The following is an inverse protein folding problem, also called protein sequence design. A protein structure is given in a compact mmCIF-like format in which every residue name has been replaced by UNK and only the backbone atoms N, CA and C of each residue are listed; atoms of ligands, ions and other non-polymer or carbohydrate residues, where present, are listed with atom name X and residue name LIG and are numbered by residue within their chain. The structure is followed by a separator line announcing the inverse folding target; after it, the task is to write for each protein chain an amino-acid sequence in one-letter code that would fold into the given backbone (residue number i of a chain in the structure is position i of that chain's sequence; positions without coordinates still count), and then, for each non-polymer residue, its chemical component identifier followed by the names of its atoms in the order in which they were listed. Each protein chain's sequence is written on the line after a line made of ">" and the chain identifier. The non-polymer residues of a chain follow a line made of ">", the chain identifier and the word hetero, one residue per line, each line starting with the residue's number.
data_IF_370651622337
#
_entry.id   IF_370651622337
#
_cell.length_a   1.000
_cell.length_b   1.000
_cell.length_c   1.000
_cell.angle_alpha   90.00
_cell.angle_beta   90.00
_cell.angle_gamma   90.00
#
_symmetry.space_group_name_H-M   'P 1'
#
loop_
_entity.id
_entity.type
_entity.pdbx_description
1 polymer ?
#
# COMPACT_ATOMS: atom_id res chain seq x y z
N UNK A 1 2.74 -1.18 2.70
CA UNK A 1 2.26 -1.72 1.18
C UNK A 1 2.47 -3.06 0.85
N UNK A 2 1.46 -3.77 0.58
CA UNK A 2 2.22 -4.66 -0.48
C UNK A 2 2.07 -4.35 -2.10
N UNK A 3 2.93 -4.70 -2.35
CA UNK A 3 3.92 -4.55 -3.88
C UNK A 3 3.63 -5.87 -4.58
N UNK A 4 2.75 -6.32 -5.01
CA UNK A 4 3.12 -7.45 -5.77
C UNK A 4 4.07 -7.31 -7.33
N UNK A 5 4.71 -8.21 -7.84
CA UNK A 5 5.05 -8.63 -9.04
C UNK A 5 4.21 -9.33 -10.22
N UNK A 6 3.55 -8.36 -10.62
CA UNK A 6 2.35 -8.59 -11.61
C UNK A 6 3.34 -9.50 -12.99
N UNK A 7 4.16 -9.40 -13.78
CA UNK A 7 5.09 -9.92 -14.14
C UNK A 7 5.22 -11.32 -13.88
N UNK A 8 4.93 -12.36 -12.70
CA UNK A 8 5.28 -13.40 -12.00
C UNK A 8 3.76 -14.10 -12.38
N UNK A 9 3.71 -15.16 -12.52
CA UNK A 9 2.75 -16.04 -12.28
C UNK A 9 2.66 -16.58 -11.27
N UNK A 10 1.51 -16.70 -10.31
CA UNK A 10 0.04 -16.30 -10.49
C UNK A 10 -0.08 -15.26 -10.62
N UNK A 11 0.93 -13.98 -9.88
CA UNK A 11 0.15 -12.72 -9.30
C UNK A 11 0.14 -11.94 -10.58
N UNK A 12 0.53 -12.12 -12.03
CA UNK A 12 0.04 -11.54 -13.16
C UNK A 12 -1.53 -11.40 -13.45
N UNK A 13 -2.49 -12.61 -12.60
CA UNK A 13 -3.83 -12.12 -12.39
C UNK A 13 -4.48 -11.34 -11.10
N UNK A 14 -5.11 -10.32 -11.60
CA UNK A 14 -5.73 -9.76 -10.25
C UNK A 14 -6.58 -10.27 -9.20
N UNK A 15 -7.11 -11.01 -9.16
CA UNK A 15 -7.75 -11.99 -8.70
C UNK A 15 -6.95 -12.78 -7.47
N UNK A 16 -5.63 -13.00 -8.16
CA UNK A 16 -4.71 -13.48 -7.00
C UNK A 16 -4.27 -12.80 -5.98
N UNK A 17 -4.03 -11.21 -6.79
CA UNK A 17 -3.57 -10.58 -5.96
C UNK A 17 -4.88 -9.91 -4.69
N UNK A 18 -5.91 -9.30 -5.31
CA UNK A 18 -6.86 -9.71 -4.37
C UNK A 18 -7.43 -10.30 -3.46
N UNK A 19 -7.55 -11.31 -3.62
CA UNK A 19 -7.28 -13.00 -2.68
C UNK A 19 -5.96 -12.67 -1.27
N UNK A 20 -4.88 -12.28 -1.86
CA UNK A 20 -3.98 -11.90 -0.93
C UNK A 20 -4.69 -11.20 -0.14
N UNK A 21 -4.84 -9.54 -0.33
CA UNK A 21 -5.29 -8.60 0.25
C UNK A 21 -6.40 -9.00 1.34
N UNK A 22 -7.59 -9.75 0.74
CA UNK A 22 -8.47 -10.05 1.62
C UNK A 22 -8.22 -11.16 2.59
N UNK A 23 -7.34 -12.01 2.53
CA UNK A 23 -6.82 -13.07 3.19
C UNK A 23 -6.20 -12.13 4.17
N UNK A 24 -5.75 -11.07 4.10
CA UNK A 24 -4.80 -10.47 6.02
C UNK A 24 -5.89 -9.67 6.53
N UNK A 25 -6.39 -9.95 7.59
CA UNK A 25 -6.65 -9.74 9.00
C UNK A 25 -6.25 -8.53 9.35
N UNK A 26 -6.54 -7.49 8.80
CA UNK A 26 -6.07 -5.47 8.79
C UNK A 26 -6.04 -5.16 10.13
N UNK A 27 -7.33 -5.84 11.14
CA UNK A 27 -8.15 -5.38 12.17
C UNK A 27 -7.14 -5.79 13.17
N UNK A 28 -6.91 -7.38 13.19
CA UNK A 28 -5.55 -8.05 13.76
C UNK A 28 -3.85 -7.26 13.97
N UNK A 29 -3.58 -6.93 12.48
CA UNK A 29 -2.60 -6.13 12.11
C UNK A 29 -2.29 -4.78 12.98
N UNK A 30 -3.21 -4.20 12.94
CA UNK A 30 -3.40 -3.05 13.95
C UNK A 30 -3.89 -3.19 15.25
N UNK A 31 -4.08 -3.88 16.04
CA UNK A 31 -4.67 -4.62 17.46
C UNK A 31 -3.47 -5.26 18.13
N UNK A 32 -2.95 -6.24 17.04
CA UNK A 32 -1.91 -7.27 17.89
C UNK A 32 -0.16 -6.18 17.89
N UNK A 33 0.00 -5.42 16.40
CA UNK A 33 1.47 -5.32 15.79
C UNK A 33 1.78 -3.83 15.55
N UNK A 34 0.51 -2.93 15.84
CA UNK A 34 0.35 -1.93 15.52
C UNK A 34 -0.21 -0.63 17.22
N UNK A 35 -0.49 -1.59 18.19
CA UNK A 35 -0.86 -1.11 19.42
C UNK A 35 -2.12 -0.19 19.16
N UNK A 36 -3.17 -0.17 18.37
CA UNK A 36 -3.77 0.22 18.38
C UNK A 36 -3.57 1.81 17.17
N UNK A 37 -2.28 2.02 16.80
CA UNK A 37 -2.18 3.30 16.19
C UNK A 37 -2.02 3.24 14.69
N UNK A 38 -2.84 2.85 14.07
CA UNK A 38 -3.03 2.91 12.73
C UNK A 38 -4.85 2.78 12.34
N UNK A 39 -4.95 3.29 11.13
CA UNK A 39 -6.67 2.55 10.65
C UNK A 39 -6.43 1.96 9.10
N UNK A 40 -7.29 0.88 9.21
CA UNK A 40 -7.39 0.23 7.89
C UNK A 40 -7.34 0.98 6.76
N UNK A 41 -6.96 0.51 6.01
CA UNK A 41 -7.13 0.93 4.12
C UNK A 41 -7.78 0.62 3.69
N UNK A 42 -8.64 1.36 3.33
CA UNK A 42 -10.49 1.03 2.71
C UNK A 42 -10.23 1.05 1.33
N UNK A 43 -8.88 2.30 1.01
CA UNK A 43 -8.41 2.56 -0.30
C UNK A 43 -7.30 3.10 -0.78
N UNK A 44 -7.03 3.56 -1.76
CA UNK A 44 -5.39 3.89 -2.22
C UNK A 44 -4.89 5.09 -1.32
N UNK A 45 -5.96 6.27 -1.01
CA UNK A 45 -5.83 7.55 -0.09
C UNK A 45 -6.58 7.28 1.17
N UNK A 46 -6.37 7.46 1.69
CA UNK A 46 -6.83 7.83 3.72
C UNK A 46 -8.57 8.53 3.42
N UNK A 47 -9.01 7.97 4.46
CA UNK A 47 -10.60 8.65 4.69
C UNK A 47 -10.53 9.84 4.80
N UNK A 48 -9.10 10.70 5.13
CA UNK A 48 -9.08 11.76 6.40
C UNK A 48 -8.40 12.58 4.95
N UNK A 49 -8.31 11.97 3.19
CA UNK A 49 -8.04 12.94 2.00
C UNK A 49 -9.25 13.49 1.62
N UNK A 50 -9.98 14.74 0.95
CA UNK A 50 -10.55 15.12 0.59
C UNK A 50 -11.08 14.36 -0.96
N UNK A 51 -10.47 13.63 -1.50
CA UNK A 51 -10.52 13.17 -2.52
C UNK A 51 -10.69 11.20 -2.51
N UNK A 52 -10.87 10.61 -1.18
CA UNK A 52 -11.22 10.00 -0.81
C UNK A 52 -12.63 9.36 -1.47
N UNK A 53 -12.43 7.85 -1.99
CA UNK A 53 -13.28 7.06 -2.61
C UNK A 53 -13.46 5.98 -1.63
N UNK A 54 -14.42 5.21 -1.36
CA UNK A 54 -14.03 4.11 -0.95
C UNK A 54 -14.91 3.29 -2.41
N UNK A 55 -13.64 2.27 -3.05
CA UNK A 55 -13.70 1.60 -3.87
C UNK A 55 -14.76 0.56 -3.75
N UNK A 56 -15.08 0.37 -5.50
CA UNK A 56 -16.43 -0.34 -5.89
C UNK A 56 -15.90 -1.94 -5.11
N UNK A 57 -14.49 -2.45 -5.43
CA UNK A 57 -13.74 -3.45 -5.27
C UNK A 57 -13.66 -3.29 -3.79
N UNK A 58 -14.49 -4.19 -3.20
CA UNK A 58 -14.35 -4.38 -1.85
C UNK A 58 -12.91 -5.51 -1.02
N UNK A 59 -12.05 -4.74 -0.54
CA UNK A 59 -10.90 -5.79 0.06
C UNK A 59 -10.60 -5.50 1.06
N UNK A 60 -11.65 -5.71 1.72
CA UNK A 60 -11.78 -5.94 3.29
C UNK A 60 -11.64 -7.59 3.83
N UNK A 61 -11.46 -7.95 4.64
CA UNK A 61 -10.63 -9.15 4.91
C UNK A 61 -12.14 -9.91 5.15
N UNK A 62 -11.74 -10.86 4.55
CA UNK A 62 -12.87 -12.07 3.70
C UNK A 62 -12.35 -13.16 3.53
N UNK A 63 -11.79 -14.20 4.79
CA UNK A 63 -10.73 -15.61 4.46
C UNK A 63 -12.05 -16.25 3.43
N UNK A 64 -13.10 -16.34 3.34
CA UNK A 64 -13.54 -17.50 2.86
C UNK A 64 -14.14 -17.09 1.23
N UNK A 65 -13.86 -15.53 1.15
CA UNK A 65 -13.90 -14.54 -0.47
C UNK A 65 -12.06 -15.12 -0.76
N UNK A 66 -11.27 -14.70 0.00
CA UNK A 66 -10.18 -14.93 -0.69
C UNK A 66 -9.92 -16.58 -1.17
N UNK A 67 -10.10 -17.29 -0.05
CA UNK A 67 -9.95 -18.93 -0.46
C UNK A 67 -11.18 -19.42 -1.92
N UNK A 68 -12.06 -18.63 -1.93
CA UNK A 68 -12.71 -18.88 -3.43
C UNK A 68 -12.00 -18.36 -4.61
N UNK A 69 -11.55 -16.97 -4.52
CA UNK A 69 -10.89 -16.51 -5.82
C UNK A 69 -9.60 -17.31 -6.39
N UNK A 70 -8.68 -17.82 -5.03
CA UNK A 70 -8.13 -18.50 -5.16
C UNK A 70 -8.06 -20.27 -6.17
N UNK A 71 -9.08 -20.74 -5.56
CA UNK A 71 -9.89 -21.83 -5.97
C UNK A 71 -10.26 -21.70 -7.54
N UNK A 72 -11.08 -20.44 -7.79
CA UNK A 72 -11.74 -20.23 -8.89
C UNK A 72 -10.35 -19.87 -9.83
N UNK A 73 -8.99 -19.36 -9.63
CA UNK A 73 -8.36 -19.06 -10.37
C UNK A 73 -7.66 -20.24 -10.35
N UNK A 74 -7.86 -21.41 -9.70
CA UNK A 74 -7.35 -23.03 -10.10
C UNK A 74 -5.52 -23.00 -9.27
N UNK A 75 -5.51 -22.06 -7.92
CA UNK A 75 -4.26 -21.59 -7.31
C UNK A 75 -4.22 -22.60 -5.92
N UNK A 76 -3.24 -23.48 -5.78
CA UNK A 76 -3.38 -24.19 -4.60
C UNK A 76 -2.07 -24.42 -4.40
N UNK A 77 -1.46 -24.44 -2.80
CA UNK A 77 -0.32 -25.12 -2.45
C UNK A 77 0.74 -23.91 -2.87
N UNK A 78 0.70 -22.49 -3.61
CA UNK A 78 1.48 -22.05 -3.65
C UNK A 78 2.97 -21.34 -3.09
N UNK A 79 3.84 -21.39 -3.58
CA UNK A 79 4.88 -20.91 -2.18
C UNK A 79 4.61 -19.61 -2.71
N UNK A 80 5.13 -18.40 -1.77
CA UNK A 80 5.24 -17.11 -2.21
C UNK A 80 6.59 -16.62 -1.54
N UNK A 81 7.31 -15.97 -2.09
CA UNK A 81 8.40 -15.32 -1.76
C UNK A 81 8.40 -13.67 -1.09
N UNK A 82 8.15 -13.87 -0.08
CA UNK A 82 7.31 -12.65 0.51
C UNK A 82 9.12 -11.72 1.08
N UNK A 83 9.39 -10.36 0.57
CA UNK A 83 10.61 -9.61 0.70
C UNK A 83 9.61 -8.68 1.60
N UNK A 84 10.64 -7.87 2.88
CA UNK A 84 9.95 -7.03 3.57
C UNK A 84 11.30 -6.38 4.06
N UNK A 85 11.35 -4.91 3.72
CA UNK A 85 12.03 -3.91 4.84
C UNK A 85 12.54 -4.14 5.99
N UNK A 86 13.73 -4.12 6.70
CA UNK A 86 13.83 -4.33 8.19
C UNK A 86 13.57 -3.52 9.19
N UNK A 87 12.90 -2.39 8.67
CA UNK A 87 12.07 -1.64 9.78
C UNK A 87 11.11 -1.97 10.79
N UNK A 88 11.58 -2.12 12.05
CA UNK A 88 11.17 -2.84 13.03
C UNK A 88 9.31 -2.72 13.37
N UNK A 89 8.46 -1.39 12.83
CA UNK A 89 7.18 -2.18 12.54
C UNK A 89 6.80 -2.67 11.49
N UNK A 90 7.26 -2.54 10.27
CA UNK A 90 7.42 -3.28 8.88
C UNK A 90 7.51 -4.71 9.70
N UNK A 91 8.32 -4.98 10.09
CA UNK A 91 8.81 -6.46 10.72
C UNK A 91 7.80 -7.10 11.50
N UNK A 92 7.31 -6.33 12.41
CA UNK A 92 6.11 -6.46 13.54
C UNK A 92 4.68 -6.79 12.40
N UNK A 93 4.15 -6.40 11.20
CA UNK A 93 3.53 -7.38 10.91
C UNK A 93 3.56 -8.85 10.10
N UNK A 94 4.84 -8.59 9.88
CA UNK A 94 5.43 -10.13 9.09
C UNK A 94 4.94 -11.25 9.76
N UNK A 95 4.87 -11.54 11.10
CA UNK A 95 4.09 -12.91 11.21
C UNK A 95 2.45 -13.32 10.89
N UNK A 96 2.20 -12.13 11.16
CA UNK A 96 0.49 -12.04 11.24
C UNK A 96 0.13 -12.45 9.73
N UNK A 97 0.24 -11.89 9.04
CA UNK A 97 0.45 -11.66 7.30
C UNK A 97 0.97 -13.49 7.23
N UNK A 98 1.93 -13.83 7.33
CA UNK A 98 2.86 -14.93 6.99
C UNK A 98 1.36 -16.10 7.27
N UNK A 99 0.66 -15.84 8.88
CA UNK A 99 -0.30 -16.88 9.47
C UNK A 99 -1.28 -16.94 8.72
N UNK A 100 -2.12 -15.58 8.14
CA UNK A 100 -3.35 -15.46 7.22
C UNK A 100 -2.91 -16.22 5.98
N UNK A 101 -1.80 -16.05 5.65
CA UNK A 101 -1.67 -16.64 3.95
C UNK A 101 -1.41 -17.75 4.25
N UNK A 102 -0.59 -18.61 5.37
CA UNK A 102 -0.54 -20.15 5.07
C UNK A 102 -2.34 -20.46 5.38
N UNK A 103 -2.91 -19.81 6.48
CA UNK A 103 -4.35 -19.97 6.69
C UNK A 103 -5.01 -20.18 5.76
N UNK A 104 -4.52 -20.39 4.18
CA UNK A 104 -5.28 -20.33 3.02
C UNK A 104 -4.65 -21.64 2.20
N UNK A 105 -3.78 -22.14 2.94
CA UNK A 105 -2.76 -23.30 2.42
C UNK A 105 -1.69 -22.54 1.50
N UNK A 106 -1.08 -21.12 1.30
CA UNK A 106 0.06 -21.15 0.93
C UNK A 106 1.13 -21.56 1.76
N UNK A 107 2.45 -21.68 0.99
CA UNK A 107 3.59 -21.55 1.77
C UNK A 107 4.05 -20.24 1.94
N UNK A 108 4.67 -18.93 3.03
CA UNK A 108 5.10 -18.22 2.58
C UNK A 108 6.71 -18.41 3.23
N UNK A 109 7.79 -17.91 2.23
CA UNK A 109 9.11 -17.73 2.07
C UNK A 109 9.27 -16.00 2.41
N UNK A 110 9.36 -15.71 3.48
CA UNK A 110 10.07 -14.21 4.31
C UNK A 110 11.68 -14.34 4.42
N UNK A 111 11.84 -13.02 3.49
CA UNK A 111 12.91 -12.49 3.38
C UNK A 111 13.15 -11.19 3.47
N UNK A 112 13.67 -10.60 4.96
CA UNK A 112 14.05 -9.12 5.39
C UNK A 112 15.40 -8.66 4.73
N UNK A 113 15.41 -7.21 4.58
CA UNK A 113 16.58 -6.68 4.23
C UNK A 113 16.56 -5.09 4.61
N UNK A 114 17.83 -4.60 4.53
CA UNK A 114 17.92 -3.46 4.51
C UNK A 114 16.94 -2.67 3.11
N UNK A 115 16.28 -1.64 3.17
CA UNK A 115 15.59 -0.38 2.32
C UNK A 115 16.39 -0.15 1.03
N UNK A 116 17.30 0.02 1.50
CA UNK A 116 18.73 0.38 0.30
C UNK A 116 19.06 -0.69 -0.50
N UNK A 117 18.92 -1.93 0.09
CA UNK A 117 19.19 -3.53 -0.29
C UNK A 117 17.88 -4.02 -1.39
N UNK A 118 16.65 -3.93 -0.52
CA UNK A 118 15.65 -3.86 -1.11
C UNK A 118 15.47 -3.54 -2.57
N UNK A 119 15.75 -2.33 -2.74
CA UNK A 119 15.21 -1.57 -4.34
C UNK A 119 16.35 -1.63 -4.95
N UNK A 120 17.67 -1.87 -4.62
CA UNK A 120 18.72 -2.02 -5.90
C UNK A 120 18.79 -3.18 -6.09
N UNK A 121 18.72 -4.17 -5.33
CA UNK A 121 19.36 -5.64 -5.63
C UNK A 121 17.05 -6.75 -6.01
N UNK A 122 16.81 -5.76 -5.86
CA UNK A 122 14.88 -6.96 -5.50
C UNK A 122 14.33 -5.80 -6.13
N UNK A 123 13.94 -4.88 -6.02
CA UNK A 123 13.06 -4.47 -7.03
C UNK A 123 13.31 -3.03 -8.01
N UNK A 124 14.04 -2.39 -8.33
CA UNK A 124 14.88 -1.54 -9.37
C UNK A 124 15.73 -2.51 -10.14
N UNK A 125 15.32 -3.82 -10.12
CA UNK A 125 16.40 -4.20 -11.15
C UNK A 125 15.65 -4.83 -12.36
N UNK A 126 16.14 -5.12 -13.48
CA UNK A 126 15.44 -6.02 -14.70
C UNK A 126 14.95 -7.28 -14.86
N UNK A 127 14.03 -7.69 -14.20
CA UNK A 127 13.36 -9.13 -13.85
C UNK A 127 13.56 -9.18 -12.44
N UNK A 128 12.85 -8.82 -12.01
CA UNK A 128 12.54 -8.91 -10.55
C UNK A 128 12.09 -10.17 -9.67
N UNK A 129 12.22 -11.11 -8.87
CA UNK A 129 12.16 -12.33 -8.80
C UNK A 129 11.14 -12.48 -7.31
N UNK A 130 10.95 -11.53 -6.73
CA UNK A 130 9.89 -11.45 -5.74
C UNK A 130 8.90 -11.37 -5.97
N UNK A 131 7.38 -12.11 -5.01
CA UNK A 131 6.20 -12.24 -5.72
C UNK A 131 5.43 -11.06 -5.07
N UNK A 132 6.03 -11.33 -3.52
CA UNK A 132 5.09 -9.57 -3.03
C UNK A 132 6.43 -9.07 -2.09
N UNK A 133 6.29 -7.70 -2.00
CA UNK A 133 7.25 -7.10 -0.95
C UNK A 133 6.36 -6.29 -0.25
N UNK A 134 6.53 -6.00 1.06
CA UNK A 134 5.78 -5.21 1.96
C UNK A 134 7.08 -4.46 2.74
N UNK A 135 6.24 -2.99 2.48
CA UNK A 135 6.94 -1.86 2.52
C UNK A 135 6.83 -0.94 2.83
N UNK A 136 7.55 -0.08 3.81
CA UNK A 136 6.53 1.17 4.08
C UNK A 136 6.31 2.26 2.86
N UNK A 137 4.96 3.05 3.07
CA UNK A 137 5.23 4.01 2.40
C UNK A 137 4.99 5.53 2.80
N UNK A 138 4.99 6.46 2.84
CA UNK A 138 5.31 7.44 3.86
C UNK A 138 3.88 8.64 2.80
N UNK A 139 3.36 8.73 2.28
CA UNK A 139 2.19 9.26 1.88
C UNK A 139 2.44 10.85 2.46
N UNK A 140 2.74 10.73 3.84
CA UNK A 140 2.58 12.08 4.48
C UNK A 140 3.38 13.46 3.81
N UNK A 141 4.67 12.85 3.86
CA UNK A 141 5.78 13.71 2.77
C UNK A 141 4.83 14.81 1.57
N UNK A 142 3.70 13.86 0.75
CA UNK A 142 3.32 14.31 -0.24
C UNK A 142 2.15 15.53 0.02
N UNK A 143 1.93 15.42 1.44
CA UNK A 143 0.26 16.25 1.59
C UNK A 143 -0.59 15.31 1.58
N UNK A 144 -1.65 15.88 1.71
CA UNK A 144 -2.82 15.67 0.76
C UNK A 144 -3.36 16.04 -0.55
N UNK A 145 -2.37 15.94 -1.00
CA UNK A 145 -2.61 16.20 -2.69
C UNK A 145 -3.02 14.63 -3.58
N UNK A 146 -4.27 14.57 -3.96
CA UNK A 146 -3.89 13.11 -4.45
C UNK A 146 -3.20 12.45 -5.68
N UNK A 147 -3.02 13.75 -6.22
CA UNK A 147 -2.63 13.56 -7.60
C UNK A 147 -0.89 13.05 -7.70
N UNK A 148 -0.46 13.77 -6.47
CA UNK A 148 1.27 13.66 -6.09
C UNK A 148 1.19 12.27 -5.13
N UNK A 149 -0.14 11.51 -4.59
CA UNK A 149 0.31 10.48 -3.94
C UNK A 149 -0.04 9.70 -4.57
N UNK A 150 -1.14 9.72 -5.60
CA UNK A 150 -1.42 8.65 -6.46
C UNK A 150 0.33 8.06 -7.72
N UNK A 151 0.42 9.58 -8.31
CA UNK A 151 1.30 9.40 -9.46
C UNK A 151 2.81 9.18 -9.15
N UNK A 152 2.73 8.92 -7.83
CA UNK A 152 4.15 8.80 -7.19
C UNK A 152 4.50 6.91 -7.02
N UNK A 153 3.17 6.73 -6.49
CA UNK A 153 3.00 5.23 -6.34
C UNK A 153 2.87 3.98 -7.77
N UNK A 154 1.96 4.73 -8.86
CA UNK A 154 1.63 3.77 -9.66
C UNK A 154 1.22 5.24 -11.25
N UNK A 155 2.25 6.16 -11.40
CA UNK A 155 2.41 6.82 -12.18
C UNK A 155 3.23 6.54 -13.24
N UNK A 156 2.82 7.39 -14.61
CA UNK A 156 4.27 6.90 -15.24
C UNK A 156 5.66 7.82 -15.13
N UNK A 157 6.43 7.23 -14.14
CA UNK A 157 7.68 7.31 -14.39
C UNK A 157 8.35 6.08 -13.64
N UNK A 158 9.87 6.85 -13.31
CA UNK A 158 10.87 5.51 -13.84
C UNK A 158 10.96 4.77 -12.27
N UNK A 159 10.33 4.99 -11.44
CA UNK A 159 10.32 3.98 -10.10
C UNK A 159 9.34 3.70 -10.16
N UNK A 160 7.50 3.60 -10.66
CA UNK A 160 6.73 2.37 -10.54
C UNK A 160 7.46 1.57 -12.24
N UNK A 161 7.60 2.08 -12.96
CA UNK A 161 8.46 1.05 -13.99
C UNK A 161 8.96 0.22 -13.73
N UNK A 162 10.17 0.23 -12.75
CA UNK A 162 10.73 -0.87 -12.46
C UNK A 162 10.26 -1.63 -11.44
N UNK A 163 9.84 -1.52 -10.39
CA UNK A 163 9.28 -1.82 -9.35
C UNK A 163 7.74 -2.82 -9.46
N UNK A 164 7.48 -1.87 -9.92
CA UNK A 164 6.10 -2.76 -10.46
C UNK A 164 5.38 -3.13 -11.88
N UNK A 165 5.93 -2.89 -12.35
CA UNK A 165 6.14 -3.82 -14.21
C UNK A 165 4.52 -3.83 -14.58
N UNK A 166 3.78 -2.65 -13.95
CA UNK A 166 2.36 -2.69 -14.73
C UNK A 166 2.22 -2.27 -15.59
N UNK A 167 3.08 -1.09 -16.40
CA UNK A 167 3.07 -0.86 -17.77
C UNK A 167 3.49 -1.95 -18.88
N UNK A 168 4.03 -3.00 -18.07
CA UNK A 168 4.33 -4.17 -19.10
C UNK A 168 2.98 -5.26 -18.82
N UNK A 169 2.74 -5.29 -17.81
CA UNK A 169 1.85 -6.64 -17.28
C UNK A 169 0.65 -6.48 -17.95
N UNK A 170 0.32 -5.07 -17.87
CA UNK A 170 -1.34 -4.73 -18.22
C UNK A 170 -1.48 -3.13 -18.65
N UNK A 171 -0.91 -3.19 -19.68
CA UNK A 171 -0.41 -1.64 -20.66
C UNK A 171 -1.63 -1.04 -20.41
N UNK A 172 -2.88 -2.04 -20.97
CA UNK A 172 -4.48 -1.06 -21.36
C UNK A 172 -4.70 -0.44 -20.07
N UNK A 173 -4.73 -0.73 -19.00
CA UNK A 173 -5.12 -0.35 -17.52
C UNK A 173 -4.64 0.46 -17.09
N UNK A 174 -2.71 0.30 -17.42
CA UNK A 174 -2.02 1.06 -16.84
C UNK A 174 -1.86 2.77 -17.55
N UNK A 175 -2.14 2.67 -18.80
CA UNK A 175 -2.86 3.69 -19.29
C UNK A 175 -3.99 4.33 -19.15
N UNK A 176 -5.08 3.98 -18.67
CA UNK A 176 -6.16 4.57 -18.27
C UNK A 176 -5.87 4.67 -17.13
N UNK A 177 -5.02 4.41 -16.19
CA UNK A 177 -5.01 4.82 -14.78
C UNK A 177 -4.17 6.62 -15.02
N UNK A 178 -2.78 6.23 -16.22
CA UNK A 178 -2.27 7.92 -16.42
C UNK A 178 -3.39 9.04 -16.84
N UNK A 179 -4.34 8.73 -18.19
CA UNK A 179 -5.16 9.57 -18.41
C UNK A 179 -6.26 9.70 -17.53
N UNK A 180 -6.34 9.18 -15.95
CA UNK A 180 -7.51 9.50 -15.05
C UNK A 180 -6.75 10.50 -14.21
N UNK A 181 -5.48 10.21 -13.94
CA UNK A 181 -4.35 11.35 -13.28
C UNK A 181 -4.74 12.53 -13.93
N UNK A 182 -4.37 12.56 -14.77
CA UNK A 182 -4.19 13.78 -16.02
C UNK A 182 -5.45 14.20 -15.82
N UNK A 183 -6.93 13.79 -16.12
CA UNK A 183 -7.65 14.40 -16.02
C UNK A 183 -8.38 14.94 -15.08
N UNK A 184 -7.99 14.18 -14.07
CA UNK A 184 -8.42 14.78 -12.85
C UNK A 184 -7.45 15.66 -12.60
N UNK A 185 -6.28 15.97 -12.76
CA UNK A 185 -5.32 17.00 -12.16
C UNK A 185 -5.57 18.32 -12.67
N UNK A 186 -6.49 18.06 -14.09
CA UNK A 186 -6.89 19.10 -15.08
C UNK A 186 -8.69 19.85 -14.14
N UNK A 187 -9.16 19.30 -13.18
CA UNK A 187 -10.33 19.60 -12.62
C UNK A 187 -10.26 19.96 -11.26
N UNK A 188 -11.22 21.10 -10.75
CA UNK A 188 -11.66 21.39 -9.60
C UNK A 188 -13.05 20.46 -8.73
N UNK A 189 -12.88 20.64 -7.14
CA UNK A 189 -14.19 20.58 -6.90
C UNK A 189 -14.70 19.21 -7.05
N UNK A 190 -16.01 18.99 -7.35
CA UNK A 190 -16.48 17.68 -7.25
C UNK A 190 -16.31 16.66 -8.42
N UNK A 191 -16.00 17.62 -9.59
CA UNK A 191 -15.30 16.84 -10.79
C UNK A 191 -14.09 16.18 -10.63
N UNK A 192 -13.13 16.86 -9.93
CA UNK A 192 -11.72 16.18 -9.54
C UNK A 192 -11.71 15.06 -8.84
N UNK A 193 -12.40 15.31 -7.70
CA UNK A 193 -13.19 14.21 -6.98
C UNK A 193 -13.79 12.71 -7.45
N UNK A 194 -14.42 13.23 -8.33
CA UNK A 194 -15.23 11.90 -9.22
C UNK A 194 -14.15 10.98 -9.86
N UNK A 195 -13.29 12.03 -10.61
CA UNK A 195 -12.36 11.17 -11.15
C UNK A 195 -11.25 10.78 -10.33
N UNK A 196 -10.87 11.19 -9.36
CA UNK A 196 -9.92 10.45 -8.20
C UNK A 196 -10.61 9.31 -7.83
N UNK A 197 -11.63 9.31 -7.43
CA UNK A 197 -12.36 8.06 -7.02
C UNK A 197 -12.40 7.26 -8.30
N UNK A 198 -12.89 7.53 -9.74
CA UNK A 198 -12.44 6.51 -11.07
C UNK A 198 -10.92 5.66 -10.89
N UNK A 199 -9.88 6.50 -10.31
CA UNK A 199 -8.58 6.22 -10.01
C UNK A 199 -8.48 5.04 -9.13
N UNK A 200 -8.51 5.35 -7.90
CA UNK A 200 -9.13 4.31 -6.71
C UNK A 200 -9.62 2.89 -6.95
N UNK A 201 -10.85 2.93 -7.55
CA UNK A 201 -11.49 1.98 -8.39
C UNK A 201 -10.79 1.31 -9.22
N UNK A 202 -10.07 2.08 -10.04
CA UNK A 202 -8.94 0.75 -10.71
C UNK A 202 -7.73 0.36 -10.13
N UNK A 203 -7.39 1.01 -9.09
CA UNK A 203 -5.93 1.01 -8.03
C UNK A 203 -6.69 0.00 -7.13
N UNK A 204 -7.76 -0.15 -6.68
CA UNK A 204 -8.55 -1.27 -6.11
C UNK A 204 -8.88 -2.36 -6.97
N UNK A 205 -9.44 -2.56 -8.25
CA UNK A 205 -9.92 -3.24 -8.98
C UNK A 205 -8.33 -4.25 -9.43
N UNK A 206 -6.83 -3.95 -9.77
CA UNK A 206 -6.27 -4.08 -10.41
C UNK A 206 -4.73 -4.73 -9.26
N UNK A 207 -5.09 -4.23 -8.11
CA UNK A 207 -4.20 -4.43 -6.57
C UNK A 207 -2.78 -4.60 -6.88
N UNK A 208 -1.99 -3.64 -8.26
CA UNK A 208 -0.52 -3.99 -8.00
C UNK A 208 0.04 -3.61 -6.37
N UNK A 209 -0.31 -2.56 -6.42
CA UNK A 209 -0.04 -1.80 -5.06
C UNK A 209 -0.96 -1.59 -4.38
N UNK A 210 -1.23 -1.99 -2.97
CA UNK A 210 -2.33 -1.93 -2.25
C UNK A 210 -1.88 -1.43 -0.31
N UNK A 211 -2.29 -0.39 0.01
CA UNK A 211 -1.73 -0.03 1.45
C UNK A 211 -2.77 -1.34 1.97
N UNK A 212 -2.19 -1.54 3.16
CA UNK A 212 -2.87 -2.48 4.24
C UNK A 212 -3.12 -1.55 5.28
N UNK A 213 -2.81 -0.50 5.88
CA UNK A 213 -2.85 0.10 7.03
C UNK A 213 -2.51 1.85 6.90
N UNK A 214 -3.03 3.10 7.76
CA UNK A 214 -2.67 4.04 7.31
C UNK A 214 -1.95 4.13 9.00
N UNK A 215 -0.87 4.27 9.18
CA UNK A 215 -0.18 4.39 10.91
C UNK A 215 -0.20 5.68 11.00
N UNK A 216 -0.71 6.00 12.31
CA UNK A 216 -0.67 7.22 13.09
C UNK A 216 0.85 7.38 13.01
N UNK A 217 1.29 8.99 12.78
CA UNK A 217 2.19 9.49 13.02
C UNK A 217 2.17 10.08 14.62
N UNK A 218 2.93 9.17 15.79
CA UNK A 218 3.32 9.57 16.62
C UNK A 218 4.48 10.49 17.32
N UNK A 219 4.04 11.66 17.98
CA UNK A 219 4.92 12.85 18.32
C UNK A 219 5.17 13.22 19.89
N UNK A 220 5.66 12.47 20.57
CA UNK A 220 6.21 13.36 22.47
C UNK A 220 6.76 14.03 22.21
N UNK A 221 6.47 15.07 23.18
CA UNK A 221 6.88 16.16 23.87
C UNK A 221 6.62 16.43 25.50
N UNK A 222 7.91 17.10 25.77
CA UNK A 222 7.78 17.45 27.51
C UNK A 222 7.33 18.42 27.69
N UNK A 223 5.68 18.35 28.43
CA UNK A 223 4.93 19.95 28.44
C UNK A 223 5.69 20.42 29.84
N UNK A 224 6.56 20.03 30.28
CA UNK A 224 7.54 20.89 31.58
C UNK A 224 8.49 21.19 30.95
N UNK A 225 8.95 21.36 29.71
CA UNK A 225 10.16 21.93 29.11
C UNK A 225 9.90 22.50 27.82
N UNK A 226 8.36 22.20 27.25
CA UNK A 226 8.74 23.32 26.04
C UNK A 226 7.23 23.45 26.35
N UNK A 227 6.39 24.68 25.60
CA UNK A 227 5.28 25.06 25.03
C UNK A 227 4.93 25.47 23.97
N UNK A 228 3.88 25.62 23.50
CA UNK A 228 3.39 25.75 21.92
C UNK A 228 3.67 24.65 21.00
N UNK A 229 4.07 23.76 21.35
CA UNK A 229 3.85 22.35 20.39
C UNK A 229 2.79 21.65 19.72
N UNK A 230 2.79 21.76 18.69
CA UNK A 230 1.56 21.13 17.92
C UNK A 230 1.86 20.03 16.62
N UNK A 231 1.81 18.94 16.98
CA UNK A 231 1.74 17.71 16.17
C UNK A 231 1.21 18.42 14.72
N UNK A 232 2.24 17.86 13.53
CA UNK A 232 1.29 17.92 12.39
C UNK A 232 1.55 16.50 11.55
N UNK A 233 0.81 16.59 10.53
CA UNK A 233 0.11 15.49 9.94
C UNK A 233 0.98 15.21 8.86
N UNK A 234 2.55 16.04 8.59
CA UNK A 234 3.11 15.48 8.11
C UNK A 234 4.84 15.06 8.52
N UNK A 235 5.52 14.36 7.85
CA UNK A 235 7.06 14.01 8.70
C UNK A 235 7.93 15.34 8.89
N UNK A 236 8.14 15.33 10.13
CA UNK A 236 8.76 16.10 10.91
C UNK A 236 8.16 17.00 12.14
N UNK A 237 9.06 18.15 12.06
CA UNK A 237 8.62 18.45 13.39
C UNK A 237 8.15 19.91 13.12
N UNK A 238 6.96 20.48 13.11
CA UNK A 238 6.59 22.11 13.23
C UNK A 238 6.76 22.60 14.56
N UNK A 239 8.28 23.19 14.51
CA UNK A 239 8.89 24.34 16.12
C UNK A 239 8.54 26.09 15.86
N UNK A 240 7.60 26.16 14.59
CA UNK A 240 7.52 27.39 15.13
C UNK A 240 6.27 27.97 16.17
N UNK A 241 6.45 28.61 16.79
CA UNK A 241 5.93 28.65 18.05
C UNK A 241 6.36 28.07 19.52
N UNK A 242 7.48 27.22 19.08
CA UNK A 242 7.71 26.69 20.13
C UNK A 242 9.16 27.31 20.85
N UNK A 243 8.90 27.15 22.47
CA UNK A 243 10.12 28.04 23.36
C UNK A 243 10.28 26.87 24.48
N UNK A 244 11.36 27.41 25.38
CA UNK A 244 11.89 26.30 25.76
C UNK A 244 10.94 27.21 27.45
N UNK A 245 10.50 26.49 28.23
CA UNK A 245 10.01 27.34 29.62
C UNK A 245 11.29 26.85 30.94
#
# INVERSE_FOLDING_TARGET
>A
FLWFNPQRAPFDRPEVRRAIVKAIDKQKLISSSLEGQAVEATSFLPEANPAYKKPSTDLSYDKDAATKLLSDAGVSGLEVNLVSTDHPWVLSLVPQIKSDLEALGLKVNHTQMASSDLYANVTDVDNPTYDIVLAPGDPSVFGTDPGIIISWWNGDNVWTKKRDGWQVSDPESFNKLQTLIEEAGQLDGDAAKAKWGEAQDLLAEKTVIFPLVFRNMITGSNPQKVEGFQAISSTGLQLLGVSAK
#
